data_IF_306674542863
#
_entry.id   IF_306674542863
#
_cell.length_a   1.000
_cell.length_b   1.000
_cell.length_c   1.000
_cell.angle_alpha   90.00
_cell.angle_beta   90.00
_cell.angle_gamma   90.00
#
_symmetry.space_group_name_H-M   'P 1'
#
loop_
_entity.id
_entity.type
_entity.pdbx_description
1 polymer ?
#
# COMPACT_ATOMS: atom_id res chain seq x y z
N UNK A 1 1.22 -3.39 -7.46
CA UNK A 1 2.55 -3.37 -7.01
C UNK A 1 2.14 -1.87 -7.64
N UNK A 2 3.50 -0.82 -7.14
CA UNK A 2 3.07 0.36 -7.73
C UNK A 2 4.24 1.23 -6.81
N UNK A 3 5.24 2.24 -7.56
CA UNK A 3 5.97 3.36 -6.92
C UNK A 3 5.83 4.01 -5.72
N UNK A 4 4.29 4.10 -5.48
CA UNK A 4 4.07 4.64 -4.06
C UNK A 4 3.82 5.90 -4.25
N UNK A 5 3.25 6.64 -5.47
CA UNK A 5 2.78 7.62 -5.43
C UNK A 5 1.48 8.14 -4.98
N UNK A 6 1.75 9.51 -4.29
CA UNK A 6 0.61 9.42 -3.21
C UNK A 6 -0.68 9.41 -4.04
N UNK A 7 -1.41 9.91 -5.05
CA UNK A 7 -2.36 9.41 -5.39
C UNK A 7 -2.66 8.04 -5.72
N UNK A 8 -1.55 7.27 -5.74
CA UNK A 8 -2.21 5.70 -6.28
C UNK A 8 -2.44 4.99 -4.81
N UNK A 9 -1.26 5.87 -3.87
CA UNK A 9 -1.26 5.20 -2.71
C UNK A 9 -2.58 5.36 -1.71
N UNK A 10 -3.69 6.44 -2.13
CA UNK A 10 -4.80 6.89 -1.77
C UNK A 10 -6.37 6.28 -2.63
N UNK A 11 -5.84 5.82 -3.69
CA UNK A 11 -6.81 5.57 -4.51
C UNK A 11 -6.98 3.66 -3.89
N UNK A 12 -5.35 3.43 -3.61
CA UNK A 12 -5.51 1.61 -3.03
C UNK A 12 -6.30 1.57 -1.59
N UNK A 13 -6.10 2.96 -0.69
CA UNK A 13 -6.80 2.15 0.36
C UNK A 13 -8.58 2.72 0.07
N UNK A 14 -8.74 4.04 -0.81
CA UNK A 14 -10.36 4.28 -1.28
C UNK A 14 -10.51 2.83 -1.68
N UNK A 15 -9.92 2.12 -2.39
CA UNK A 15 -10.77 0.76 -3.22
C UNK A 15 -10.41 -0.53 -2.12
N UNK A 16 -9.42 -0.15 -0.78
CA UNK A 16 -9.02 -1.58 0.24
C UNK A 16 -8.22 -2.50 -0.51
N UNK A 17 -6.95 -2.01 -1.20
CA UNK A 17 -6.22 -2.56 -1.98
C UNK A 17 -4.52 -2.59 -1.23
N UNK A 18 -4.35 -3.80 -0.60
CA UNK A 18 -2.78 -3.64 -0.44
C UNK A 18 -1.75 -3.74 -1.80
N UNK A 19 -0.93 -3.15 -1.00
CA UNK A 19 0.14 -2.90 -2.33
C UNK A 19 1.76 -3.15 -2.07
N UNK A 20 2.30 -3.91 -2.81
CA UNK A 20 3.98 -3.70 -2.87
C UNK A 20 4.28 -2.23 -3.37
N UNK A 21 4.99 -1.79 -2.53
CA UNK A 21 5.91 -0.56 -2.96
C UNK A 21 7.56 -0.37 -3.16
N UNK A 22 7.47 -0.20 -4.20
CA UNK A 22 9.03 0.18 -5.25
C UNK A 22 9.50 1.70 -5.57
N UNK A 23 9.81 2.36 -4.42
CA UNK A 23 9.97 3.48 -4.56
C UNK A 23 11.57 3.85 -5.75
N UNK A 24 11.50 5.07 -6.54
CA UNK A 24 12.38 5.17 -7.18
C UNK A 24 12.95 7.00 -7.24
N UNK A 25 12.20 7.61 -6.49
CA UNK A 25 12.33 9.27 -6.22
C UNK A 25 11.39 10.07 -5.40
N UNK A 26 12.08 10.96 -4.88
CA UNK A 26 10.86 11.97 -3.85
C UNK A 26 10.12 11.47 -2.78
N UNK A 27 8.93 11.66 -2.24
CA UNK A 27 8.34 11.18 -1.66
C UNK A 27 7.74 9.81 -1.62
N UNK A 28 8.04 9.02 -2.74
CA UNK A 28 7.66 8.05 -2.76
C UNK A 28 8.41 7.24 -1.57
N UNK A 29 9.40 7.51 -1.35
CA UNK A 29 10.45 6.85 -0.48
C UNK A 29 9.60 6.46 0.90
N UNK A 30 9.17 8.18 1.55
CA UNK A 30 8.41 8.23 2.80
C UNK A 30 7.09 7.73 2.86
N UNK A 31 6.49 8.20 1.48
CA UNK A 31 5.24 6.96 1.23
C UNK A 31 5.13 5.19 1.49
N UNK A 32 6.32 5.17 0.59
CA UNK A 32 7.04 3.25 1.00
C UNK A 32 7.24 3.07 2.54
N UNK A 33 7.81 3.95 3.22
CA UNK A 33 8.45 3.46 4.39
C UNK A 33 6.60 3.34 5.19
N UNK A 34 6.03 4.65 5.06
CA UNK A 34 4.70 4.83 6.00
C UNK A 34 4.13 3.67 5.43
N UNK A 35 3.69 2.74 4.40
CA UNK A 35 2.66 1.81 4.39
C UNK A 35 3.54 0.75 4.78
N UNK A 36 4.91 0.38 4.85
CA UNK A 36 5.25 -1.05 5.07
C UNK A 36 5.42 -0.56 6.97
N UNK A 37 5.46 0.65 7.16
CA UNK A 37 5.44 0.70 9.14
C UNK A 37 3.98 0.60 9.55
N UNK A 38 3.08 0.97 8.65
CA UNK A 38 1.82 0.89 9.20
C UNK A 38 1.06 -0.14 8.97
N UNK A 39 1.74 -1.60 8.61
CA UNK A 39 1.73 -2.72 7.79
C UNK A 39 0.26 -2.98 6.40
N UNK A 40 0.18 -1.58 5.85
CA UNK A 40 -0.75 -1.74 5.03
C UNK A 40 -0.50 -1.97 3.60
N UNK A 41 0.94 -2.55 3.51
CA UNK A 41 1.59 -2.59 2.68
C UNK A 41 2.99 -3.64 2.75
N UNK A 42 3.95 -3.99 1.49
CA UNK A 42 5.17 -3.99 2.00
C UNK A 42 6.17 -3.43 0.76
N UNK A 43 6.94 -2.29 1.53
CA UNK A 43 8.27 -2.11 0.62
C UNK A 43 9.30 -3.28 0.44
N UNK A 44 9.76 -2.98 -0.74
CA UNK A 44 10.60 -3.54 -1.46
C UNK A 44 12.07 -2.77 -1.64
N UNK A 45 13.05 -3.37 -1.61
CA UNK A 45 14.51 -2.74 -2.82
C UNK A 45 14.45 -2.57 -3.81
N UNK A 46 13.81 -1.46 -4.93
CA UNK A 46 13.19 -1.58 -6.15
C UNK A 46 14.58 -2.03 -6.66
N UNK A 47 15.90 -1.87 -6.60
CA UNK A 47 16.83 -2.46 -7.46
C UNK A 47 17.95 -3.68 -7.07
N UNK A 48 17.40 -3.96 -5.48
CA UNK A 48 18.37 -5.10 -5.38
C UNK A 48 17.12 -6.09 -4.70
N UNK A 49 15.98 -6.05 -5.07
CA UNK A 49 14.96 -7.03 -4.24
C UNK A 49 15.68 -8.21 -5.38
N UNK A 50 15.04 -9.68 -5.05
CA UNK A 50 15.25 -10.70 -5.35
C UNK A 50 14.19 -11.61 -6.09
N UNK A 51 13.67 -12.41 -7.09
CA UNK A 51 12.03 -12.53 -7.55
C UNK A 51 11.94 -13.77 -6.24
N UNK A 52 12.12 -14.13 -5.50
CA UNK A 52 11.43 -14.48 -4.32
C UNK A 52 10.84 -13.58 -3.42
N UNK A 53 11.54 -12.14 -3.16
CA UNK A 53 11.33 -11.59 -2.21
C UNK A 53 9.83 -10.86 -2.72
N UNK A 54 9.50 -10.69 -3.93
CA UNK A 54 8.10 -10.33 -4.69
C UNK A 54 7.56 -10.92 -4.88
N UNK A 55 7.39 -12.28 -4.95
CA UNK A 55 6.50 -13.31 -4.84
C UNK A 55 5.66 -13.36 -3.26
N UNK A 56 6.66 -13.73 -2.31
CA UNK A 56 6.86 -13.87 -1.20
C UNK A 56 6.30 -12.73 -0.28
N UNK A 57 6.64 -11.20 -1.08
CA UNK A 57 5.22 -10.40 -0.71
C UNK A 57 3.88 -10.30 -1.26
N UNK A 58 3.57 -10.84 -2.49
CA UNK A 58 2.98 -10.64 -3.00
C UNK A 58 1.74 -11.96 -2.07
N UNK A 59 2.18 -13.18 -1.89
CA UNK A 59 1.43 -14.24 -0.90
C UNK A 59 1.23 -13.64 0.53
N UNK A 60 1.88 -13.07 1.41
CA UNK A 60 2.02 -12.80 2.78
C UNK A 60 0.98 -11.87 2.53
N UNK A 61 1.04 -10.82 1.28
CA UNK A 61 -0.21 -9.44 1.00
C UNK A 61 -1.49 -10.58 0.67
N UNK A 62 -2.12 -11.52 0.52
CA UNK A 62 -2.81 -12.02 0.14
C UNK A 62 -3.51 -12.78 1.21
N UNK A 63 -2.65 -13.39 1.65
CA UNK A 63 -3.14 -14.86 2.86
C UNK A 63 -3.48 -13.74 4.60
N UNK A 64 -3.30 -12.64 4.17
CA UNK A 64 -3.46 -11.82 5.51
C UNK A 64 -4.18 -10.83 5.87
N UNK A 65 -5.34 -11.92 6.73
CA UNK A 65 -7.09 -11.46 6.81
C UNK A 65 -6.80 -10.58 7.33
N UNK A 66 -5.85 -9.98 8.47
CA UNK A 66 -6.14 -8.76 9.32
C UNK A 66 -6.07 -7.13 8.68
N UNK A 67 -5.05 -7.74 7.52
CA UNK A 67 -4.75 -6.52 6.66
C UNK A 67 -5.83 -6.57 5.37
N UNK A 68 -6.66 -7.57 5.28
CA UNK A 68 -7.84 -7.39 4.66
C UNK A 68 -8.95 -6.52 5.23
N UNK A 69 -9.11 -7.23 6.80
CA UNK A 69 -10.15 -6.56 7.48
C UNK A 69 -10.13 -5.00 7.79
N UNK A 70 -8.20 -4.55 8.19
CA UNK A 70 -8.40 -3.19 7.99
C UNK A 70 -8.58 -2.53 6.86
N UNK A 71 -8.15 -2.85 5.89
CA UNK A 71 -8.11 -2.00 4.50
C UNK A 71 -9.70 -1.98 4.32
N UNK A 72 -10.43 -2.77 4.24
CA UNK A 72 -11.99 -2.76 3.95
C UNK A 72 -12.51 -1.71 5.03
N UNK A 73 -12.10 -1.67 6.29
CA UNK A 73 -12.38 -0.39 6.97
C UNK A 73 -12.10 0.78 6.88
N UNK A 74 -10.54 0.99 6.73
CA UNK A 74 -10.06 1.87 5.91
C UNK A 74 -10.81 2.68 4.87
N UNK A 75 -11.43 1.42 3.79
CA UNK A 75 -12.36 2.37 2.51
C UNK A 75 -13.27 2.70 2.63
N UNK A 76 -14.03 2.00 3.57
CA UNK A 76 -15.21 2.53 4.03
C UNK A 76 -15.10 4.11 4.72
N UNK A 77 -14.25 4.00 5.66
CA UNK A 77 -14.57 5.54 6.49
C UNK A 77 -13.82 6.73 5.23
N UNK A 78 -12.89 5.89 4.34
CA UNK A 78 -12.35 7.03 2.90
C UNK A 78 -14.24 7.69 2.33
N UNK A 79 -14.95 6.48 2.15
CA UNK A 79 -15.82 6.69 1.17
C UNK A 79 -17.16 7.56 2.08
N UNK A 80 -17.29 7.54 3.13
CA UNK A 80 -18.17 7.56 4.13
C UNK A 80 -17.87 9.37 4.39
N UNK A 81 -16.76 9.44 4.28
CA UNK A 81 -16.46 11.68 4.07
C UNK A 81 -15.16 11.52 3.23
N UNK A 82 -15.67 12.03 2.33
CA UNK A 82 -15.59 12.54 0.96
C UNK A 82 -14.57 13.96 0.92
N UNK A 83 -14.21 14.33 2.12
CA UNK A 83 -13.64 15.76 2.58
C UNK A 83 -13.88 16.42 2.24
N UNK A 84 -13.51 17.75 2.33
CA UNK A 84 -14.34 18.99 1.47
C UNK A 84 -14.85 18.73 -0.13
N UNK A 85 -16.23 18.31 0.38
CA UNK A 85 -16.82 18.89 -0.94
C UNK A 85 -17.22 20.20 -1.51
N UNK A 86 -15.97 20.22 -2.49
CA UNK A 86 -16.21 21.83 -3.21
C UNK A 86 -17.49 22.06 -4.11
#
# INVERSE_FOLDING_TARGET
ITHGGNNTVTECWYFGKPMVVLPLFWDQYDNAQRVDELGLGVRLSTYAFQDEELTGAIDRLLANEWLTSELSRLSARLRSDPGTVR
#
